data_IF_862759812218
#
_entry.id   IF_862759812218
#
_cell.length_a   1.000
_cell.length_b   1.000
_cell.length_c   1.000
_cell.angle_alpha   90.00
_cell.angle_beta   90.00
_cell.angle_gamma   90.00
#
_symmetry.space_group_name_H-M   'P 1'
#
loop_
_entity.id
_entity.type
_entity.pdbx_description
1 polymer ?
#
# COMPACT_ATOMS: atom_id res chain seq x y z
N UNK A 1 -12.44 29.74 43.20
CA UNK A 1 -12.05 30.47 41.23
C UNK A 1 -12.79 29.23 40.33
N UNK A 2 -13.86 29.95 40.46
CA UNK A 2 -14.54 28.82 38.75
C UNK A 2 -14.07 29.37 37.54
N UNK A 3 -14.10 28.59 36.72
CA UNK A 3 -13.87 28.80 34.99
C UNK A 3 -14.71 29.05 34.28
N UNK A 4 -15.14 30.19 33.92
CA UNK A 4 -16.25 30.36 32.93
C UNK A 4 -16.13 30.27 31.72
N UNK A 5 -16.73 29.45 31.01
CA UNK A 5 -16.72 29.14 29.64
C UNK A 5 -17.61 30.59 28.53
N UNK A 6 -16.80 31.04 27.74
CA UNK A 6 -16.61 32.00 27.03
C UNK A 6 -17.34 31.38 25.63
N UNK A 7 -16.44 31.13 25.24
CA UNK A 7 -16.45 30.52 23.69
C UNK A 7 -15.92 28.72 23.58
N UNK A 8 -16.90 27.58 23.18
CA UNK A 8 -16.30 26.49 23.39
C UNK A 8 -15.13 26.36 22.11
N UNK A 9 -16.15 26.67 21.32
CA UNK A 9 -15.00 27.49 19.86
C UNK A 9 -13.74 27.61 19.64
N UNK A 10 -13.71 28.36 20.39
CA UNK A 10 -11.95 29.05 20.72
C UNK A 10 -11.12 28.34 21.44
N UNK A 11 -11.77 27.27 22.76
CA UNK A 11 -11.30 27.03 23.79
C UNK A 11 -11.44 27.96 25.02
N UNK A 12 -11.83 29.53 24.83
CA UNK A 12 -11.59 30.52 25.82
C UNK A 12 -12.49 30.92 27.37
N UNK A 13 -12.01 30.64 27.93
CA UNK A 13 -12.46 30.85 29.35
C UNK A 13 -12.16 32.23 30.05
N UNK A 14 -12.68 32.57 31.04
CA UNK A 14 -12.70 33.27 32.15
C UNK A 14 -12.18 33.05 33.29
N UNK A 15 -11.48 33.63 33.77
CA UNK A 15 -10.83 33.42 35.37
C UNK A 15 -10.45 34.55 36.08
N UNK A 16 -11.39 34.76 36.95
CA UNK A 16 -10.84 36.65 37.57
C UNK A 16 -11.00 37.48 36.31
N UNK A 17 -10.11 38.40 36.29
CA UNK A 17 -10.19 39.52 35.12
C UNK A 17 -9.75 39.00 34.32
N UNK A 18 -8.41 37.70 33.73
CA UNK A 18 -8.11 37.71 32.75
C UNK A 18 -8.54 36.57 31.77
N UNK A 19 -8.27 36.74 30.34
CA UNK A 19 -9.22 35.74 29.99
C UNK A 19 -7.82 34.65 29.56
N UNK A 20 -8.39 33.20 28.68
CA UNK A 20 -7.54 32.10 28.94
C UNK A 20 -7.62 30.82 28.31
N UNK A 21 -6.92 30.68 27.56
CA UNK A 21 -6.94 29.31 26.88
C UNK A 21 -6.64 28.16 27.13
N UNK A 22 -7.82 27.41 27.13
CA UNK A 22 -7.85 26.36 28.17
C UNK A 22 -8.25 24.92 27.31
N UNK A 23 -7.24 23.90 26.50
CA UNK A 23 -7.64 22.54 25.31
C UNK A 23 -7.61 21.63 26.28
N UNK A 24 -8.22 20.69 26.28
CA UNK A 24 -8.08 19.21 26.61
C UNK A 24 -6.90 18.56 25.92
N UNK A 25 -6.05 17.80 26.38
CA UNK A 25 -5.11 17.44 25.61
C UNK A 25 -5.88 15.61 25.43
N UNK A 26 -5.81 14.96 24.27
CA UNK A 26 -6.03 13.93 24.08
C UNK A 26 -5.90 12.73 25.07
N UNK A 27 -6.31 11.74 25.22
CA UNK A 27 -5.68 10.27 25.95
C UNK A 27 -4.52 10.01 25.72
N UNK A 28 -4.34 9.82 24.61
CA UNK A 28 -3.44 9.25 23.36
C UNK A 28 -1.94 9.90 24.08
N UNK A 29 -2.59 11.31 24.03
CA UNK A 29 -0.75 12.23 23.94
C UNK A 29 -0.42 12.34 25.54
N UNK A 30 -1.67 12.30 26.43
CA UNK A 30 -1.26 12.80 28.03
C UNK A 30 -0.08 12.18 28.52
N UNK A 31 0.40 10.69 28.31
CA UNK A 31 1.78 10.35 28.52
C UNK A 31 2.58 11.29 27.60
N UNK A 32 2.50 11.68 26.95
CA UNK A 32 3.84 12.08 25.82
C UNK A 32 3.86 13.79 26.45
N UNK A 33 2.72 14.15 26.76
CA UNK A 33 2.78 15.75 27.08
C UNK A 33 2.96 15.80 28.70
N UNK A 34 2.56 15.04 29.29
CA UNK A 34 2.47 15.02 30.91
C UNK A 34 1.62 16.07 31.54
N UNK A 35 0.92 16.11 30.84
CA UNK A 35 -0.43 17.50 31.17
C UNK A 35 -1.76 17.10 30.45
N UNK A 36 -2.78 17.06 31.43
CA UNK A 36 -4.13 16.89 31.19
C UNK A 36 -4.96 17.56 30.16
N UNK A 37 -4.57 19.35 30.61
CA UNK A 37 -5.08 20.49 29.92
C UNK A 37 -3.77 21.34 29.25
N UNK A 38 -3.28 21.69 28.33
CA UNK A 38 -2.71 22.85 27.81
C UNK A 38 -3.90 23.96 27.91
N UNK A 39 -3.17 24.99 29.21
CA UNK A 39 -3.76 26.42 29.55
C UNK A 39 -2.53 27.36 29.19
N UNK A 40 -2.99 28.59 28.64
CA UNK A 40 -2.34 29.74 28.79
C UNK A 40 -3.38 30.65 28.84
N UNK A 41 -2.54 32.29 29.72
CA UNK A 41 -2.91 33.35 30.12
C UNK A 41 -3.21 34.30 28.72
N UNK A 42 -3.94 34.75 28.64
CA UNK A 42 -4.02 35.97 27.66
C UNK A 42 -3.30 37.12 28.12
N UNK A 43 -3.52 36.77 29.17
CA UNK A 43 -2.76 38.54 30.13
C UNK A 43 -3.58 39.93 29.28
N UNK A 44 -4.83 39.47 29.42
CA UNK A 44 -5.93 41.08 28.72
C UNK A 44 -7.22 40.45 29.58
N UNK A 45 -8.23 41.87 29.91
CA UNK A 45 -9.50 41.90 30.49
C UNK A 45 -10.22 42.10 29.22
N UNK A 46 -10.04 42.73 28.18
CA UNK A 46 -10.76 43.01 27.24
C UNK A 46 -10.56 41.93 26.52
N UNK A 47 -12.27 41.69 25.46
CA UNK A 47 -12.85 40.31 25.05
C UNK A 47 -12.18 40.16 23.86
N UNK A 48 -12.06 41.48 23.02
CA UNK A 48 -11.99 41.61 21.57
C UNK A 48 -10.64 41.31 21.88
N UNK A 49 -9.80 41.33 22.10
CA UNK A 49 -8.51 41.70 21.99
C UNK A 49 -8.32 39.81 22.44
N UNK A 50 -8.47 39.47 23.34
CA UNK A 50 -8.57 37.78 24.00
C UNK A 50 -9.18 37.28 22.80
N UNK A 51 -10.27 37.40 21.93
CA UNK A 51 -10.55 36.81 20.80
C UNK A 51 -9.88 36.32 19.46
N UNK A 52 -9.24 37.64 19.67
CA UNK A 52 -7.92 37.34 18.54
C UNK A 52 -6.75 36.98 19.27
N UNK A 53 -6.44 37.01 20.20
CA UNK A 53 -5.00 35.97 20.91
C UNK A 53 -5.17 34.44 20.73
N UNK A 54 -6.23 34.25 21.45
CA UNK A 54 -6.59 33.05 21.49
C UNK A 54 -6.89 32.14 20.19
N UNK A 55 -6.53 32.55 18.79
CA UNK A 55 -6.70 32.02 17.55
C UNK A 55 -4.80 31.63 17.48
N UNK A 56 -4.30 32.58 18.12
CA UNK A 56 -2.60 32.10 17.93
C UNK A 56 -2.40 31.23 19.25
N UNK A 57 -3.07 31.60 20.11
CA UNK A 57 -2.54 30.70 21.39
C UNK A 57 -2.86 28.90 20.73
N UNK A 58 -4.20 29.08 20.53
CA UNK A 58 -4.04 27.89 19.94
C UNK A 58 -4.00 27.39 18.84
N UNK A 59 -3.25 28.11 18.11
CA UNK A 59 -2.51 27.31 16.57
C UNK A 59 -1.00 26.71 17.26
N UNK A 60 -0.63 27.57 18.34
CA UNK A 60 0.81 26.89 19.06
C UNK A 60 0.33 25.80 19.81
N UNK A 61 -1.26 25.91 20.63
CA UNK A 61 -1.51 24.43 21.43
C UNK A 61 -1.80 23.25 20.08
N UNK A 62 -2.29 23.53 19.02
CA UNK A 62 -2.38 22.84 17.77
C UNK A 62 -1.35 21.78 17.09
N UNK A 63 0.15 23.19 17.28
CA UNK A 63 1.08 23.48 16.91
C UNK A 63 2.35 22.02 18.26
N UNK A 64 1.82 22.15 19.22
CA UNK A 64 2.42 21.28 20.25
C UNK A 64 1.43 19.89 20.55
N UNK A 65 0.48 19.57 19.98
CA UNK A 65 -0.23 18.57 20.28
C UNK A 65 0.58 17.54 18.77
N UNK A 66 0.70 18.33 17.56
CA UNK A 66 0.92 18.11 16.61
C UNK A 66 2.12 17.45 16.69
N UNK A 67 2.94 17.87 17.56
CA UNK A 67 4.64 17.81 17.57
C UNK A 67 4.69 16.59 18.53
N UNK A 68 3.68 16.36 19.68
CA UNK A 68 3.62 15.08 20.45
C UNK A 68 2.75 14.03 19.91
N UNK A 69 1.91 14.20 18.66
CA UNK A 69 1.38 13.24 18.00
C UNK A 69 2.56 12.82 16.72
N UNK A 70 3.49 13.18 16.44
CA UNK A 70 4.83 13.19 15.93
C UNK A 70 5.54 12.62 16.09
N UNK A 71 5.73 12.79 17.57
CA UNK A 71 6.33 11.56 18.26
C UNK A 71 5.98 10.71 18.79
N UNK A 72 4.68 10.19 18.79
CA UNK A 72 3.87 9.10 19.14
C UNK A 72 3.58 8.34 17.83
N UNK A 73 4.03 8.95 16.74
CA UNK A 73 3.22 7.93 15.36
C UNK A 73 4.24 7.37 15.01
N UNK A 74 4.46 5.93 14.75
CA UNK A 74 4.56 5.07 13.70
C UNK A 74 3.61 5.75 12.80
N UNK A 75 3.56 5.90 11.25
CA UNK A 75 2.46 6.56 10.53
C UNK A 75 1.15 5.52 10.55
N UNK A 76 -0.57 6.01 10.81
CA UNK A 76 -0.86 5.14 11.05
C UNK A 76 -1.20 4.07 9.92
N UNK A 77 -0.54 3.98 9.13
CA UNK A 77 -0.18 3.04 8.04
C UNK A 77 0.96 1.99 8.63
N UNK A 78 1.73 2.25 9.85
CA UNK A 78 3.55 1.87 9.71
C UNK A 78 3.21 0.06 10.33
N UNK A 79 3.61 -0.77 9.40
CA UNK A 79 3.02 -2.03 9.71
C UNK A 79 4.53 -2.19 10.99
N UNK A 80 3.76 -3.65 12.00
CA UNK A 80 4.54 -3.82 12.86
C UNK A 80 5.55 -4.72 12.81
N UNK A 81 6.75 -4.68 13.60
CA UNK A 81 7.89 -5.69 12.90
C UNK A 81 7.01 -7.27 13.03
N UNK A 82 6.49 -7.44 13.88
CA UNK A 82 6.64 -8.65 14.68
C UNK A 82 5.09 -9.81 13.56
N UNK A 83 4.50 -8.65 13.15
CA UNK A 83 3.44 -9.50 12.52
C UNK A 83 3.88 -9.50 10.93
N UNK A 84 5.13 -8.80 10.20
CA UNK A 84 5.62 -9.56 9.18
C UNK A 84 5.97 -11.13 9.26
N UNK A 85 5.94 -11.98 7.99
CA UNK A 85 6.04 -12.76 7.92
C UNK A 85 7.92 -13.36 7.64
N UNK A 86 8.25 -14.17 8.02
CA UNK A 86 9.58 -14.53 7.68
C UNK A 86 10.03 -14.53 6.40
N UNK A 87 9.06 -14.80 5.38
CA UNK A 87 9.61 -14.85 3.97
C UNK A 87 9.30 -13.27 3.33
N UNK A 88 8.34 -12.41 4.16
CA UNK A 88 8.19 -10.91 3.74
C UNK A 88 9.67 -10.25 4.43
N UNK A 89 10.11 -10.35 5.24
CA UNK A 89 11.10 -9.83 6.21
C UNK A 89 12.34 -10.46 5.25
N UNK A 90 12.61 -11.60 4.48
CA UNK A 90 13.48 -12.08 3.86
C UNK A 90 13.72 -11.62 2.76
N UNK A 91 12.80 -11.55 1.81
CA UNK A 91 11.94 -10.39 0.85
C UNK A 91 12.60 -9.16 1.01
N UNK A 92 12.34 -8.21 2.12
CA UNK A 92 13.10 -7.12 2.31
C UNK A 92 14.83 -7.19 2.03
N UNK A 93 14.69 -7.80 2.75
CA UNK A 93 16.62 -7.48 2.75
C UNK A 93 17.11 -8.38 1.30
N UNK A 94 16.25 -9.22 0.80
CA UNK A 94 17.35 -9.60 -0.13
C UNK A 94 17.21 -8.80 -1.91
N UNK A 95 15.55 -8.12 -1.40
CA UNK A 95 15.68 -6.83 -2.50
C UNK A 95 16.14 -6.06 -2.11
N UNK A 96 16.59 -5.09 -0.86
CA UNK A 96 17.48 -4.24 -0.81
C UNK A 96 18.70 -4.67 -1.20
N UNK A 97 19.62 -5.96 -0.91
CA UNK A 97 20.36 -5.98 -1.31
C UNK A 97 20.74 -6.17 -2.66
N UNK A 98 19.78 -6.96 -3.33
CA UNK A 98 19.94 -7.06 -4.63
C UNK A 98 19.53 -5.70 -5.89
N UNK A 99 19.55 -4.66 -5.13
CA UNK A 99 19.06 -3.60 -5.68
C UNK A 99 20.40 -2.55 -5.53
N UNK A 100 20.76 -2.97 -4.01
CA UNK A 100 21.99 -2.05 -3.61
C UNK A 100 23.58 -2.58 -4.65
N UNK A 101 23.28 -3.69 -4.74
CA UNK A 101 24.46 -4.61 -5.49
C UNK A 101 24.41 -3.85 -6.35
N UNK A 102 23.74 -3.93 -7.44
CA UNK A 102 23.29 -3.62 -8.79
C UNK A 102 23.54 -2.29 -8.90
N UNK A 103 23.53 -1.62 -8.29
CA UNK A 103 23.50 0.21 -8.68
C UNK A 103 24.89 0.31 -8.28
N UNK A 104 25.82 -0.54 -7.52
CA UNK A 104 27.05 -0.42 -6.90
C UNK A 104 27.86 -0.73 -8.90
N UNK A 105 27.29 -2.26 -9.02
CA UNK A 105 27.86 -2.89 -10.63
C UNK A 105 27.64 -1.67 -11.91
N UNK A 106 26.73 -1.33 -11.93
CA UNK A 106 25.98 -0.23 -13.00
C UNK A 106 27.04 0.77 -12.40
N UNK A 107 27.41 1.26 -11.58
CA UNK A 107 27.94 2.62 -11.33
C UNK A 107 29.48 2.29 -12.57
N UNK A 108 29.87 1.30 -12.30
CA UNK A 108 31.09 0.80 -12.84
C UNK A 108 31.45 1.07 -14.00
N UNK A 109 30.45 0.14 -14.89
CA UNK A 109 29.46 0.38 -16.08
C UNK A 109 29.52 1.22 -17.29
N UNK A 110 29.18 2.36 -17.08
CA UNK A 110 29.34 3.39 -17.50
C UNK A 110 27.84 3.90 -18.58
N UNK A 111 27.03 2.75 -18.12
CA UNK A 111 25.77 2.67 -18.98
C UNK A 111 24.97 4.66 -17.70
N UNK A 112 24.49 5.05 -18.84
CA UNK A 112 23.93 6.71 -18.83
C UNK A 112 23.30 6.70 -17.38
N UNK A 113 23.34 6.57 -16.49
CA UNK A 113 23.29 7.34 -14.94
C UNK A 113 24.05 8.53 -14.54
N UNK A 114 22.92 9.83 -14.84
CA UNK A 114 23.87 10.95 -13.88
C UNK A 114 24.44 10.52 -12.63
N UNK A 115 25.90 10.39 -13.16
CA UNK A 115 27.03 10.59 -11.94
C UNK A 115 27.37 12.11 -11.45
N UNK A 116 26.70 12.21 -10.08
CA UNK A 116 26.69 13.61 -9.52
C UNK A 116 27.86 14.02 -9.51
N UNK A 117 28.42 14.94 -9.96
CA UNK A 117 29.88 15.60 -10.32
C UNK A 117 30.50 15.46 -8.43
N UNK A 118 31.42 14.50 -8.59
CA UNK A 118 32.34 14.50 -7.18
C UNK A 118 32.37 15.53 -6.69
N UNK A 119 32.38 15.75 -5.23
CA UNK A 119 32.51 17.54 -4.71
C UNK A 119 33.52 17.65 -4.40
N UNK A 120 34.70 17.01 -4.74
CA UNK A 120 36.16 16.95 -4.80
C UNK A 120 36.77 16.02 -5.12
N UNK A 121 37.81 16.09 -5.75
CA UNK A 121 38.60 15.09 -6.07
C UNK A 121 38.98 14.42 -5.25
N UNK A 122 38.69 13.38 -4.84
CA UNK A 122 39.01 12.40 -3.77
C UNK A 122 40.45 11.95 -3.80
N UNK A 123 41.34 11.90 -2.81
CA UNK A 123 42.66 11.63 -3.26
C UNK A 123 43.07 10.06 -3.01
N UNK A 124 43.95 9.38 -3.47
CA UNK A 124 44.46 8.37 -3.41
C UNK A 124 44.21 7.85 -1.94
N UNK A 125 45.14 9.09 -0.90
CA UNK A 125 45.36 9.12 0.47
C UNK A 125 43.71 8.15 1.04
N UNK A 126 42.71 9.15 0.62
CA UNK A 126 41.44 9.12 0.90
C UNK A 126 40.52 7.89 0.59
N UNK A 127 40.47 7.15 -0.58
CA UNK A 127 40.34 6.13 -0.69
C UNK A 127 40.73 5.06 -0.12
N UNK A 128 42.42 4.78 0.30
CA UNK A 128 42.84 3.96 0.98
C UNK A 128 42.57 3.91 2.30
N UNK A 129 41.98 4.96 3.06
CA UNK A 129 42.08 5.18 4.27
C UNK A 129 40.27 4.76 4.19
N UNK A 130 39.09 4.75 3.02
CA UNK A 130 38.01 4.66 3.09
C UNK A 130 38.40 2.90 3.14
N UNK A 131 39.31 2.41 2.32
CA UNK A 131 39.65 1.00 1.96
C UNK A 131 39.91 0.18 3.55
N UNK A 132 40.50 0.91 4.31
CA UNK A 132 40.71 0.46 5.73
C UNK A 132 40.06 -0.01 6.32
N UNK A 133 38.36 1.56 6.70
CA UNK A 133 37.93 1.45 7.69
C UNK A 133 36.45 0.24 7.12
N UNK A 134 36.79 0.46 5.82
CA UNK A 134 35.52 -0.69 5.13
C UNK A 134 36.06 -2.53 5.91
N UNK A 135 37.54 -2.36 5.67
CA UNK A 135 38.14 -3.66 5.96
C UNK A 135 37.69 -3.85 7.51
N UNK A 136 38.17 -2.76 8.69
CA UNK A 136 37.99 -2.58 9.97
C UNK A 136 36.47 -3.39 10.51
N UNK A 137 35.83 -2.65 9.53
CA UNK A 137 33.76 -3.29 9.99
C UNK A 137 33.65 -4.61 9.05
N UNK A 138 34.17 -4.73 8.38
CA UNK A 138 33.76 -6.33 7.70
C UNK A 138 34.25 -7.39 8.60
N UNK A 139 35.48 -6.88 9.39
CA UNK A 139 35.84 -7.94 10.35
C UNK A 139 35.09 -7.75 11.15
N UNK A 140 34.64 -6.89 12.17
CA UNK A 140 33.80 -6.59 13.28
C UNK A 140 32.92 -7.18 12.85
N UNK A 141 31.81 -7.41 11.45
CA UNK A 141 30.48 -7.91 11.59
C UNK A 141 30.93 -9.45 11.00
N UNK A 142 32.12 -9.62 10.47
CA UNK A 142 32.20 -11.23 11.06
C UNK A 142 32.82 -11.92 12.27
N UNK A 143 32.89 -11.40 13.10
CA UNK A 143 33.02 -11.39 14.81
C UNK A 143 31.62 -11.73 15.19
N UNK A 144 31.80 -13.12 15.64
CA UNK A 144 29.80 -13.47 16.21
C UNK A 144 29.78 -12.70 17.43
N UNK A 145 28.47 -12.40 17.81
CA UNK A 145 27.99 -11.64 18.77
C UNK A 145 28.63 -10.26 19.35
N UNK A 146 29.44 -9.57 18.02
CA UNK A 146 30.08 -8.48 18.66
C UNK A 146 29.43 -7.25 18.55
N UNK A 147 29.46 -6.98 20.18
CA UNK A 147 28.34 -5.65 20.90
C UNK A 147 27.99 -4.48 19.63
N UNK A 148 29.41 -4.64 18.50
CA UNK A 148 29.91 -3.38 17.80
C UNK A 148 28.64 -3.56 16.40
N UNK A 149 27.57 -4.39 16.26
CA UNK A 149 26.73 -4.95 15.18
C UNK A 149 25.51 -4.16 15.38
N UNK A 150 24.90 -3.41 15.81
CA UNK A 150 23.78 -2.85 16.62
C UNK A 150 24.28 -1.12 15.70
N UNK A 151 25.67 -0.76 16.27
CA UNK A 151 25.94 0.50 15.48
C UNK A 151 25.90 0.29 14.15
N UNK A 152 26.76 -0.54 13.62
CA UNK A 152 26.78 -0.61 12.38
C UNK A 152 26.37 -1.42 11.08
N UNK A 153 24.91 -1.88 11.54
CA UNK A 153 24.12 -1.82 10.88
C UNK A 153 22.78 -1.36 10.59
N UNK A 154 23.04 0.09 11.86
CA UNK A 154 21.98 0.94 12.16
C UNK A 154 21.43 1.79 10.65
N UNK A 155 22.29 2.11 10.23
CA UNK A 155 21.94 2.46 9.11
C UNK A 155 20.90 1.96 7.87
N UNK A 156 21.47 0.74 8.08
CA UNK A 156 20.74 0.17 6.99
C UNK A 156 19.50 -0.55 7.54
N UNK A 157 19.14 -0.84 8.72
CA UNK A 157 18.09 -1.50 9.81
C UNK A 157 16.82 0.21 9.59
N UNK A 158 17.52 0.69 9.65
CA UNK A 158 16.77 2.07 9.74
C UNK A 158 15.99 2.19 8.23
N UNK A 159 16.90 2.60 7.48
CA UNK A 159 16.67 2.57 5.53
C UNK A 159 15.80 1.74 5.69
N UNK A 160 15.89 0.44 5.66
CA UNK A 160 15.01 -0.84 5.38
C UNK A 160 13.61 -0.78 5.87
N UNK A 161 13.77 -0.26 7.35
CA UNK A 161 12.51 0.09 7.98
C UNK A 161 11.61 1.30 7.10
N UNK A 162 12.28 2.40 6.94
CA UNK A 162 11.51 3.53 6.30
C UNK A 162 11.37 3.16 5.25
N UNK A 163 12.10 2.41 4.31
CA UNK A 163 11.62 2.13 2.64
C UNK A 163 10.59 1.08 2.93
N UNK A 164 10.07 0.55 3.34
CA UNK A 164 8.82 -0.47 4.00
C UNK A 164 8.12 -0.21 4.66
N UNK A 165 7.88 1.08 5.28
CA UNK A 165 6.80 1.43 6.55
C UNK A 165 7.28 0.48 7.62
N UNK A 166 8.02 0.09 8.30
CA UNK A 166 7.73 -0.31 9.47
C UNK A 166 8.24 0.28 10.23
N UNK A 167 7.57 0.39 11.73
CA UNK A 167 6.86 0.95 12.89
C UNK A 167 8.39 1.27 13.39
N UNK A 168 8.67 2.11 13.73
CA UNK A 168 9.76 2.13 14.32
C UNK A 168 9.61 3.42 15.41
N UNK A 169 10.30 3.56 16.64
CA UNK A 169 10.19 4.84 17.65
C UNK A 169 11.55 5.21 17.88
N UNK A 170 11.34 6.76 18.63
CA UNK A 170 12.90 7.66 19.20
C UNK A 170 12.81 7.21 20.64
N UNK A 171 14.34 6.66 20.49
CA UNK A 171 15.00 6.50 22.20
C UNK A 171 15.70 7.72 22.64
N UNK A 172 15.73 8.42 23.79
CA UNK A 172 16.39 9.12 23.99
C UNK A 172 17.34 8.43 24.92
N UNK A 173 18.98 8.59 24.65
CA UNK A 173 19.81 8.28 25.34
C UNK A 173 20.80 8.74 26.18
N UNK A 174 20.42 10.39 26.02
CA UNK A 174 20.55 11.40 26.90
C UNK A 174 20.26 12.89 26.53
N UNK A 175 20.49 13.92 27.41
CA UNK A 175 19.92 15.19 27.34
C UNK A 175 20.21 15.48 25.66
N UNK A 176 20.88 14.87 25.14
CA UNK A 176 21.61 15.22 23.69
C UNK A 176 21.22 14.80 22.57
N UNK A 177 20.92 13.26 22.99
CA UNK A 177 21.56 12.38 22.35
C UNK A 177 19.99 11.08 21.88
N UNK A 178 19.39 11.32 21.04
CA UNK A 178 18.25 10.68 20.19
C UNK A 178 18.49 9.33 19.25
N UNK A 179 17.88 8.53 19.36
CA UNK A 179 18.34 7.31 18.20
C UNK A 179 16.88 7.11 18.08
N UNK A 180 16.40 6.61 16.31
CA UNK A 180 15.46 5.91 16.04
C UNK A 180 15.79 4.45 16.20
N UNK A 181 15.08 3.71 16.36
CA UNK A 181 14.81 1.69 16.19
C UNK A 181 13.54 1.72 16.14
N UNK A 182 13.76 0.64 15.28
CA UNK A 182 12.68 -0.38 14.69
C UNK A 182 11.95 -1.40 16.21
N UNK A 183 10.46 -1.12 15.98
CA UNK A 183 9.05 -1.52 16.84
C UNK A 183 9.50 -2.96 16.84
N UNK A 184 10.12 -3.86 17.78
CA UNK A 184 10.09 -5.29 17.27
C UNK A 184 10.21 -5.99 18.60
N UNK A 185 10.01 -7.27 18.46
CA UNK A 185 10.64 -8.26 19.93
C UNK A 185 12.33 -9.18 19.29
N UNK A 186 13.33 -8.28 19.99
CA UNK A 186 14.74 -7.78 19.76
C UNK A 186 15.55 -9.77 19.97
N UNK A 187 14.80 -10.47 20.92
CA UNK A 187 14.84 -11.88 21.29
C UNK A 187 13.98 -13.06 20.45
N UNK A 188 12.96 -12.16 19.54
CA UNK A 188 12.29 -13.22 18.72
C UNK A 188 13.08 -14.10 17.56
N UNK A 189 12.80 -14.98 17.15
CA UNK A 189 13.84 -15.47 16.15
C UNK A 189 13.35 -15.07 14.67
N UNK A 190 12.32 -14.49 14.26
CA UNK A 190 12.33 -13.33 12.91
C UNK A 190 13.30 -11.99 12.75
N UNK A 191 13.45 -11.47 14.12
CA UNK A 191 14.47 -10.31 14.35
C UNK A 191 15.77 -10.66 14.14
N UNK A 192 15.69 -12.12 14.77
CA UNK A 192 17.29 -12.82 15.07
C UNK A 192 17.93 -12.79 13.39
N UNK A 193 17.14 -13.67 12.45
CA UNK A 193 16.93 -13.92 11.27
C UNK A 193 17.10 -12.87 10.12
N UNK A 194 15.84 -11.65 10.68
CA UNK A 194 16.17 -10.84 9.43
C UNK A 194 17.47 -9.55 9.87
N UNK A 195 17.83 -9.69 11.03
CA UNK A 195 19.43 -9.00 11.32
C UNK A 195 20.34 -9.61 10.90
N UNK A 196 20.83 -10.80 10.96
CA UNK A 196 21.99 -11.83 10.56
C UNK A 196 21.53 -11.56 8.70
N UNK A 197 20.34 -12.12 8.26
CA UNK A 197 20.74 -11.47 6.66
C UNK A 197 20.77 -10.11 6.18
N UNK A 198 20.42 -9.26 7.12
CA UNK A 198 21.02 -7.80 6.54
C UNK A 198 22.75 -7.76 7.00
N UNK A 199 22.96 -8.10 8.42
CA UNK A 199 24.73 -8.17 8.72
C UNK A 199 25.54 -8.70 7.36
N UNK A 200 25.24 -10.09 7.01
CA UNK A 200 25.99 -10.72 6.04
C UNK A 200 25.25 -9.92 4.56
N UNK A 201 23.86 -9.14 4.24
CA UNK A 201 24.22 -8.44 2.99
C UNK A 201 25.41 -7.03 3.05
N UNK A 202 25.27 -6.76 4.33
CA UNK A 202 26.17 -5.33 4.63
C UNK A 202 27.40 -5.59 4.78
N UNK A 203 27.84 -6.98 5.05
CA UNK A 203 29.12 -7.50 4.34
C UNK A 203 29.76 -7.44 3.21
N UNK A 204 28.74 -8.01 2.65
CA UNK A 204 28.84 -8.51 1.13
C UNK A 204 28.79 -7.11 0.35
N UNK A 205 28.12 -5.75 0.45
CA UNK A 205 28.25 -4.72 0.19
C UNK A 205 29.29 -3.86 -0.03
N UNK A 206 30.05 -4.32 1.96
CA UNK A 206 31.67 -3.36 2.13
C UNK A 206 32.38 -4.31 1.21
N UNK A 207 32.49 -6.11 0.93
CA UNK A 207 33.44 -6.29 0.18
C UNK A 207 33.43 -5.96 -1.09
N UNK A 208 32.65 -5.47 -1.50
CA UNK A 208 31.99 -5.25 -2.62
C UNK A 208 32.86 -3.44 -3.08
N UNK A 209 32.58 -2.98 -2.45
CA UNK A 209 33.18 -1.60 -2.14
C UNK A 209 34.52 -1.73 -2.19
N UNK A 210 35.07 -2.46 -1.44
CA UNK A 210 36.62 -2.73 -1.21
C UNK A 210 37.27 -3.22 -2.25
N UNK A 211 36.36 -4.53 -3.24
CA UNK A 211 37.18 -5.03 -4.47
C UNK A 211 36.97 -3.93 -5.31
N UNK A 212 36.17 -3.07 -5.46
CA UNK A 212 36.04 -1.77 -6.59
C UNK A 212 37.12 -1.07 -6.12
N UNK A 213 37.31 -0.51 -4.71
CA UNK A 213 38.21 0.57 -4.26
C UNK A 213 39.61 -0.23 -4.63
N UNK A 214 40.00 -1.68 -4.81
CA UNK A 214 41.01 -2.54 -5.05
C UNK A 214 41.56 -2.30 -6.57
N UNK A 215 40.34 -2.38 -7.39
CA UNK A 215 40.08 -2.45 -8.62
C UNK A 215 40.73 -4.34 -8.71
N UNK A 216 39.95 -5.17 -8.42
CA UNK A 216 39.81 -6.47 -8.21
C UNK A 216 38.57 -7.44 -8.23
N UNK A 217 38.49 -8.37 -9.22
CA UNK A 217 37.24 -9.26 -9.45
C UNK A 217 36.51 -9.27 -8.58
N UNK A 218 35.41 -9.03 -7.86
CA UNK A 218 34.53 -9.11 -6.83
C UNK A 218 34.15 -10.92 -6.56
N UNK A 219 33.79 -11.28 -5.91
CA UNK A 219 32.94 -12.52 -5.61
C UNK A 219 32.29 -12.87 -4.28
N UNK A 220 31.03 -12.76 -4.52
CA UNK A 220 29.93 -12.88 -3.46
C UNK A 220 30.24 -14.28 -2.69
N UNK A 221 30.72 -13.90 -1.47
CA UNK A 221 30.94 -15.05 -0.47
C UNK A 221 29.62 -15.55 -0.04
N UNK A 222 29.01 -15.61 0.17
CA UNK A 222 27.23 -15.99 0.97
C UNK A 222 26.53 -16.64 -0.51
N UNK A 223 26.13 -17.60 0.01
CA UNK A 223 25.71 -18.80 -1.37
C UNK A 223 23.66 -17.93 -1.46
N UNK A 224 23.55 -18.07 -0.29
CA UNK A 224 22.10 -17.30 0.11
C UNK A 224 22.31 -16.10 -1.12
N UNK A 225 22.69 -15.25 -0.88
CA UNK A 225 22.81 -13.64 -1.29
C UNK A 225 23.02 -13.93 -3.12
N UNK A 226 24.76 -14.99 -3.13
CA UNK A 226 24.65 -15.13 -4.53
C UNK A 226 23.80 -15.33 -5.77
N UNK A 227 23.05 -16.44 -5.09
CA UNK A 227 21.49 -16.54 -5.76
C UNK A 227 20.99 -15.20 -5.94
N UNK A 228 20.65 -14.47 -4.74
CA UNK A 228 19.54 -13.20 -5.16
C UNK A 228 20.39 -12.71 -6.70
N UNK A 229 21.42 -12.48 -6.38
CA UNK A 229 21.65 -12.09 -7.75
C UNK A 229 21.96 -12.64 -8.91
N UNK A 230 22.23 -13.63 -9.02
CA UNK A 230 22.51 -14.56 -10.76
C UNK A 230 20.84 -14.96 -10.48
N UNK A 231 20.33 -14.74 -9.68
CA UNK A 231 18.96 -14.83 -10.05
C UNK A 231 18.19 -13.48 -10.53
N UNK A 232 18.15 -13.31 -11.77
CA UNK A 232 17.10 -12.36 -12.84
C UNK A 232 16.45 -11.41 -11.85
N UNK A 233 17.73 -10.04 -11.57
CA UNK A 233 16.60 -8.89 -11.33
C UNK A 233 15.48 -9.06 -12.64
N UNK A 234 13.98 -9.58 -11.74
CA UNK A 234 12.89 -8.94 -12.31
C UNK A 234 12.87 -7.62 -12.27
N UNK A 235 13.54 -6.82 -13.64
CA UNK A 235 13.99 -5.27 -13.82
C UNK A 235 12.97 -4.29 -12.91
N UNK A 236 13.17 -3.47 -12.79
CA UNK A 236 12.76 -2.16 -12.37
C UNK A 236 11.57 -1.79 -12.91
N UNK A 237 10.61 -2.51 -13.90
CA UNK A 237 9.12 -2.33 -14.23
C UNK A 237 8.01 -2.56 -13.83
N UNK A 238 8.41 -3.04 -12.17
CA UNK A 238 7.24 -3.35 -11.26
C UNK A 238 6.64 -2.11 -10.66
N UNK A 239 7.02 -0.91 -11.16
CA UNK A 239 6.84 0.74 -10.47
C UNK A 239 4.52 0.92 -10.98
N UNK A 240 4.45 -0.30 -11.70
CA UNK A 240 2.99 0.23 -12.55
C UNK A 240 1.95 -0.38 -11.41
N UNK A 241 1.12 0.57 -11.47
CA UNK A 241 -0.03 0.61 -10.69
C UNK A 241 -1.15 -0.22 -11.05
N UNK A 242 -2.21 -0.89 -10.26
CA UNK A 242 -2.87 -1.36 -10.48
C UNK A 242 -4.30 -0.38 -11.38
N UNK A 243 -4.22 0.74 -11.38
CA UNK A 243 -4.42 1.68 -12.47
C UNK A 243 -4.07 1.44 -14.06
N UNK A 244 -2.90 1.58 -14.19
CA UNK A 244 -1.94 1.62 -14.65
C UNK A 244 -2.31 0.28 -15.84
N UNK A 245 -1.45 -0.64 -15.33
CA UNK A 245 -2.64 -1.85 -15.59
C UNK A 245 -3.71 -2.23 -16.51
N UNK A 246 -4.79 -1.43 -15.62
CA UNK A 246 -6.29 -1.31 -16.43
C UNK A 246 -6.13 -0.44 -17.70
N UNK A 247 -5.82 0.27 -17.45
CA UNK A 247 -5.53 0.91 -18.90
C UNK A 247 -4.61 0.56 -19.76
N UNK A 248 -3.80 0.27 -19.65
CA UNK A 248 -2.45 -1.06 -20.87
C UNK A 248 -3.81 -1.79 -21.07
N UNK A 249 -4.48 -2.19 -20.40
CA UNK A 249 -5.84 -3.65 -20.77
C UNK A 249 -6.40 -3.43 -22.03
N UNK A 250 -7.39 -2.31 -21.29
CA UNK A 250 -8.07 -1.51 -22.21
C UNK A 250 -7.53 -0.66 -23.66
N UNK A 251 -5.99 -0.16 -23.11
CA UNK A 251 -5.77 0.38 -24.61
C UNK A 251 -4.33 -0.65 -25.10
N UNK A 252 -4.93 -2.18 -24.96
CA UNK A 252 -4.37 -2.93 -25.60
C UNK A 252 -4.50 -3.01 -27.43
N UNK A 253 -4.25 -2.71 -28.17
CA UNK A 253 -4.64 -3.06 -30.09
C UNK A 253 -4.80 -4.13 -30.26
N UNK A 254 -4.72 -5.46 -29.65
CA UNK A 254 -5.57 -6.54 -30.08
C UNK A 254 -6.76 -6.67 -29.59
N UNK A 255 -7.14 -5.58 -28.77
CA UNK A 255 -8.49 -5.24 -28.72
C UNK A 255 -9.48 -4.24 -28.93
N UNK A 256 -8.87 -3.44 -30.33
CA UNK A 256 -9.50 -2.54 -30.99
C UNK A 256 -11.19 -2.72 -30.87
N UNK A 257 -11.65 -3.38 -31.87
CA UNK A 257 -13.13 -3.44 -31.93
C UNK A 257 -14.17 -4.48 -30.66
N UNK A 258 -13.37 -4.58 -29.40
CA UNK A 258 -14.23 -5.60 -28.50
C UNK A 258 -13.65 -3.90 -27.19
N UNK A 259 -13.00 -2.76 -27.47
CA UNK A 259 -13.12 -1.81 -26.61
C UNK A 259 -13.93 -1.74 -25.71
N UNK A 260 -15.03 -0.78 -26.11
CA UNK A 260 -16.35 -0.78 -25.65
C UNK A 260 -16.94 -1.91 -24.87
N UNK A 261 -16.99 -3.04 -25.33
CA UNK A 261 -17.55 -4.43 -25.10
C UNK A 261 -16.96 -4.37 -23.68
N UNK A 262 -15.57 -4.44 -24.03
CA UNK A 262 -14.58 -5.13 -22.39
C UNK A 262 -14.90 -3.79 -21.28
N UNK A 263 -14.72 -2.70 -21.59
CA UNK A 263 -15.11 -1.49 -20.85
C UNK A 263 -16.52 -1.94 -19.80
N UNK A 264 -18.07 -1.75 -20.25
CA UNK A 264 -19.23 -2.57 -20.18
C UNK A 264 -18.92 -3.51 -19.51
N UNK A 265 -18.61 -4.72 -20.27
CA UNK A 265 -18.49 -6.21 -19.10
C UNK A 265 -17.41 -6.16 -17.79
N UNK A 266 -16.67 -4.99 -17.81
CA UNK A 266 -15.62 -5.21 -16.38
C UNK A 266 -15.85 -4.20 -15.71
N UNK A 267 -16.93 -2.93 -16.40
CA UNK A 267 -17.22 -1.62 -15.38
C UNK A 267 -16.97 -1.85 -13.86
N UNK A 268 -18.36 -3.13 -13.64
CA UNK A 268 -18.20 -3.32 -12.16
C UNK A 268 -17.24 -3.54 -11.63
N UNK A 269 -16.54 -4.92 -12.27
CA UNK A 269 -15.07 -5.17 -11.63
C UNK A 269 -14.19 -4.28 -10.91
N UNK A 270 -14.00 -3.96 -12.46
CA UNK A 270 -12.76 -2.28 -11.83
C UNK A 270 -13.28 -1.81 -10.76
N UNK A 271 -14.24 -1.26 -10.75
CA UNK A 271 -14.95 -0.08 -9.74
C UNK A 271 -14.65 -1.34 -8.28
N UNK A 272 -14.87 -2.43 -8.28
CA UNK A 272 -14.49 -2.94 -7.13
C UNK A 272 -13.25 -3.44 -6.50
N UNK A 273 -12.84 -3.79 -7.48
CA UNK A 273 -11.34 -3.63 -7.40
C UNK A 273 -10.76 -2.21 -6.98
N UNK A 274 -11.22 -0.97 -7.67
CA UNK A 274 -10.68 -0.04 -6.81
C UNK A 274 -10.95 0.33 -5.10
N UNK A 275 -12.34 -0.25 -4.73
CA UNK A 275 -12.45 0.31 -3.21
C UNK A 275 -12.28 -0.84 -2.24
N UNK A 276 -11.60 -2.29 -2.95
CA UNK A 276 -10.88 -3.13 -2.41
C UNK A 276 -9.41 -2.74 -2.20
N UNK A 277 -9.00 -2.83 -3.15
CA UNK A 277 -7.54 -2.95 -3.64
C UNK A 277 -6.66 -1.55 -3.63
N UNK A 278 -7.38 -0.58 -4.27
CA UNK A 278 -6.92 0.94 -4.50
C UNK A 278 -6.54 0.82 -5.85
N UNK A 279 -6.76 1.51 -6.81
CA UNK A 279 -5.76 1.82 -8.16
C UNK A 279 -4.70 2.42 -8.01
N UNK A 280 -4.18 3.00 -7.19
CA UNK A 280 -3.52 3.26 -6.66
C UNK A 280 -1.89 1.73 -6.22
N UNK A 281 -2.55 1.11 -5.93
CA UNK A 281 -1.69 -0.36 -5.24
C UNK A 281 -0.84 -0.71 -5.93
N UNK A 282 0.74 -0.91 -6.06
CA UNK A 282 1.34 -1.44 -6.82
C UNK A 282 0.80 -2.81 -7.15
N UNK A 283 1.55 -3.24 -8.64
CA UNK A 283 0.77 -4.79 -8.77
C UNK A 283 1.86 -5.91 -7.97
N UNK A 284 3.14 -5.22 -7.29
CA UNK A 284 3.77 -6.15 -6.93
C UNK A 284 3.28 -6.52 -5.44
N UNK A 285 2.41 -5.29 -4.63
CA UNK A 285 1.92 -5.57 -3.14
C UNK A 285 0.56 -5.96 -3.78
N UNK A 286 -0.04 -6.60 -4.92
CA UNK A 286 -0.95 -7.31 -4.35
C UNK A 286 -0.89 -8.89 -4.81
N UNK A 287 -1.41 -9.08 -3.64
CA UNK A 287 -1.52 -10.60 -3.43
C UNK A 287 -3.02 -11.70 -3.30
N UNK A 288 -2.52 -12.73 -3.10
CA UNK A 288 -3.95 -13.44 -3.27
C UNK A 288 -5.12 -13.48 -2.25
N UNK A 289 -4.76 -12.51 -1.10
CA UNK A 289 -6.14 -12.19 -0.68
C UNK A 289 -6.55 -11.41 -0.77
N UNK A 290 -5.86 -10.31 -1.40
CA UNK A 290 -6.43 -8.96 -1.70
C UNK A 290 -7.57 -9.23 -3.11
N UNK A 291 -7.53 -10.24 -4.08
CA UNK A 291 -7.93 -10.90 -5.08
C UNK A 291 -9.43 -11.78 -3.83
N UNK A 292 -9.23 -12.65 -3.59
CA UNK A 292 -10.04 -13.00 -2.25
C UNK A 292 -10.99 -12.07 -1.66
N UNK A 293 -10.76 -10.91 -1.26
CA UNK A 293 -11.74 -9.70 -1.15
C UNK A 293 -12.23 -9.16 -1.77
N UNK A 294 -11.80 -9.36 -2.73
CA UNK A 294 -12.82 -8.73 -4.06
C UNK A 294 -13.57 -9.93 -4.52
N UNK A 295 -13.40 -11.01 -4.57
CA UNK A 295 -14.79 -11.99 -5.00
C UNK A 295 -15.56 -12.35 -3.61
N UNK A 296 -14.80 -12.07 -2.30
CA UNK A 296 -16.09 -11.78 -1.62
C UNK A 296 -16.30 -11.15 -1.25
N UNK A 297 -16.36 -9.85 -1.61
CA UNK A 297 -17.52 -8.92 -1.72
C UNK A 297 -18.49 -8.94 -2.63
N UNK A 298 -18.12 -9.04 -4.28
CA UNK A 298 -18.95 -9.29 -4.96
C UNK A 298 -20.37 -10.71 -4.42
N UNK A 299 -19.70 -11.66 -3.85
CA UNK A 299 -20.48 -12.70 -3.36
C UNK A 299 -21.67 -12.00 -2.28
N UNK A 300 -21.82 -11.21 -1.72
CA UNK A 300 -22.27 -10.12 -0.68
C UNK A 300 -23.15 -8.91 -1.23
N UNK A 301 -22.59 -8.74 -2.45
CA UNK A 301 -22.80 -7.39 -3.28
C UNK A 301 -24.65 -7.95 -4.12
N UNK A 302 -25.64 -7.38 -3.85
CA UNK A 302 -26.76 -7.31 -4.26
C UNK A 302 -26.96 -7.28 -5.91
N UNK A 303 -27.75 -7.97 -6.04
CA UNK A 303 -28.41 -7.73 -8.14
C UNK A 303 -28.55 -6.65 -8.20
N UNK A 304 -28.14 -6.25 -9.01
CA UNK A 304 -28.49 -4.45 -9.74
C UNK A 304 -28.14 -3.21 -8.51
N UNK A 305 -27.00 -3.58 -7.36
CA UNK A 305 -26.57 -2.90 -6.40
C UNK A 305 -26.18 -1.03 -7.13
N UNK A 306 -25.66 -1.34 -8.36
CA UNK A 306 -25.58 0.21 -8.98
C UNK A 306 -26.37 1.00 -9.56
N UNK A 307 -27.81 0.43 -9.34
CA UNK A 307 -29.16 1.54 -9.20
C UNK A 307 -29.91 1.49 -7.96
N UNK A 308 -29.75 0.30 -7.07
CA UNK A 308 -30.43 0.17 -6.32
C UNK A 308 -29.77 1.35 -5.34
N UNK A 309 -28.55 1.36 -4.64
CA UNK A 309 -27.68 1.79 -3.71
C UNK A 309 -26.60 2.86 -4.58
N UNK A 310 -27.44 4.18 -5.24
CA UNK A 310 -26.49 4.72 -5.89
C UNK A 310 -25.83 5.89 -4.92
N UNK A 311 -24.66 6.19 -4.90
CA UNK A 311 -23.72 7.02 -4.07
C UNK A 311 -23.05 6.35 -3.01
N UNK A 312 -23.82 5.14 -2.86
CA UNK A 312 -22.92 4.41 -1.84
C UNK A 312 -21.87 3.73 -1.98
N UNK A 313 -20.56 3.20 -1.69
CA UNK A 313 -19.46 2.34 -1.73
C UNK A 313 -20.18 1.27 -1.62
N UNK A 314 -19.57 0.07 -2.63
CA UNK A 314 -20.01 -1.54 -2.39
C UNK A 314 -19.80 -2.09 -0.89
N UNK A 315 -18.82 -1.69 -0.28
CA UNK A 315 -19.16 -2.72 1.09
C UNK A 315 -20.53 -1.94 1.92
N UNK A 316 -20.72 -0.52 1.93
CA UNK A 316 -21.89 -0.17 2.19
C UNK A 316 -23.22 -0.53 2.06
N UNK A 317 -22.93 -0.52 0.42
CA UNK A 317 -23.92 -1.50 -0.49
C UNK A 317 -24.42 -2.77 -0.39
N UNK A 318 -23.57 -3.67 0.02
CA UNK A 318 -23.61 -5.25 0.68
C UNK A 318 -24.31 -5.07 2.00
N UNK A 319 -23.94 -4.36 2.72
CA UNK A 319 -24.59 -4.04 4.19
C UNK A 319 -25.75 -3.80 3.55
N UNK A 320 -26.44 -2.66 3.19
CA UNK A 320 -27.42 -2.19 2.84
C UNK A 320 -28.41 -3.78 2.53
N UNK A 321 -27.63 -3.73 1.47
CA UNK A 321 -28.74 -5.06 0.99
C UNK A 321 -29.27 -6.34 1.55
N UNK A 322 -28.25 -6.64 2.74
CA UNK A 322 -28.49 -7.43 3.68
C UNK A 322 -29.59 -6.76 4.58
N UNK A 323 -29.44 -5.91 5.07
CA UNK A 323 -30.93 -5.32 5.51
C UNK A 323 -32.02 -5.02 4.95
N UNK A 324 -32.05 -5.22 3.39
CA UNK A 324 -33.05 -4.39 2.50
C UNK A 324 -32.84 -6.05 2.50
N UNK A 325 -32.97 -7.35 2.82
CA UNK A 325 -33.28 -8.52 2.47
C UNK A 325 -33.22 -8.93 1.02
N UNK A 326 -32.40 -8.29 -0.06
CA UNK A 326 -32.38 -8.35 -1.31
C UNK A 326 -31.45 -9.57 -1.65
N UNK A 327 -31.66 -10.43 -2.83
CA UNK A 327 -30.93 -11.24 -3.13
C UNK A 327 -29.47 -10.82 -3.87
N UNK A 328 -28.08 -11.67 -3.33
CA UNK A 328 -26.76 -11.02 -4.51
C UNK A 328 -26.53 -11.60 -5.29
N UNK A 329 -25.55 -11.31 -6.14
CA UNK A 329 -25.09 -11.78 -7.64
C UNK A 329 -24.71 -13.71 -7.27
N UNK A 330 -25.10 -14.15 -8.42
CA UNK A 330 -25.24 -15.67 -8.17
C UNK A 330 -23.66 -16.36 -8.48
N UNK A 331 -23.02 -17.38 -8.07
CA UNK A 331 -22.23 -17.53 -7.88
C UNK A 331 -21.44 -17.90 -9.33
N UNK A 332 -22.41 -18.31 -10.31
CA UNK A 332 -21.99 -18.08 -11.41
C UNK A 332 -21.56 -16.63 -12.14
N UNK A 333 -22.27 -15.59 -11.89
CA UNK A 333 -21.97 -14.21 -11.86
C UNK A 333 -20.59 -14.09 -11.64
N UNK A 334 -20.55 -14.03 -10.19
CA UNK A 334 -19.07 -13.74 -9.49
C UNK A 334 -18.27 -14.54 -10.17
N UNK A 335 -18.14 -16.10 -10.66
CA UNK A 335 -17.27 -16.81 -11.45
C UNK A 335 -16.78 -15.88 -12.83
N UNK A 336 -18.00 -15.07 -13.57
CA UNK A 336 -17.58 -14.51 -14.47
C UNK A 336 -16.73 -13.06 -14.42
N UNK A 337 -16.79 -12.35 -12.81
CA UNK A 337 -16.20 -11.36 -12.28
C UNK A 337 -14.64 -11.75 -12.07
N UNK A 338 -14.53 -12.83 -11.59
CA UNK A 338 -13.44 -13.42 -10.98
C UNK A 338 -12.25 -14.29 -12.37
N UNK A 339 -13.09 -14.59 -13.20
CA UNK A 339 -12.30 -15.08 -14.55
C UNK A 339 -11.75 -13.66 -15.33
N UNK A 340 -12.50 -12.43 -15.52
CA UNK A 340 -12.08 -11.65 -15.70
C UNK A 340 -11.16 -10.64 -15.06
N UNK A 341 -10.46 -10.77 -13.60
CA UNK A 341 -9.90 -10.28 -12.74
C UNK A 341 -8.77 -11.25 -13.15
N UNK A 342 -8.41 -12.64 -13.44
CA UNK A 342 -7.79 -13.25 -13.74
C UNK A 342 -7.38 -13.38 -15.42
N UNK A 343 -7.79 -12.69 -16.01
CA UNK A 343 -7.20 -12.53 -17.55
C UNK A 343 -6.85 -11.32 -17.52
N UNK A 344 -6.86 -10.05 -16.71
CA UNK A 344 -6.23 -8.78 -16.32
C UNK A 344 -5.17 -9.41 -14.99
N UNK A 345 -4.48 -9.96 -14.76
CA UNK A 345 -3.40 -9.75 -13.95
C UNK A 345 -2.61 -11.15 -14.92
N UNK A 346 -3.71 -11.99 -15.85
CA UNK A 346 -2.75 -12.98 -16.68
C UNK A 346 -1.79 -11.38 -18.10
N UNK A 347 -2.73 -10.59 -18.43
CA UNK A 347 -2.06 -9.54 -19.61
C UNK A 347 -1.20 -9.29 -18.62
N UNK A 348 -0.78 -8.84 -17.72
CA UNK A 348 0.25 -8.35 -16.60
C UNK A 348 1.26 -8.87 -16.30
N UNK A 349 1.36 -10.30 -16.69
CA UNK A 349 2.12 -11.53 -16.88
C UNK A 349 2.94 -11.46 -17.93
N UNK A 350 1.93 -11.58 -18.54
CA UNK A 350 2.32 -11.66 -20.44
C UNK A 350 3.23 -10.45 -21.03
N UNK A 351 2.56 -9.27 -20.19
CA UNK A 351 3.24 -7.88 -20.30
C UNK A 351 4.54 -7.54 -19.79
N UNK A 352 4.91 -8.84 -18.77
CA UNK A 352 5.73 -8.85 -18.20
C UNK A 352 6.36 -7.70 -17.25
N UNK A 353 4.92 -7.28 -16.92
CA UNK A 353 4.61 -6.38 -14.98
C UNK A 353 4.32 -6.91 -14.30
N UNK A 354 3.67 -8.58 -14.18
CA UNK A 354 4.03 -9.35 -12.92
C UNK A 354 4.47 -10.67 -12.67
N UNK A 355 4.85 -11.67 -11.77
CA UNK A 355 5.20 -12.32 -11.60
C UNK A 355 4.54 -13.69 -11.96
N UNK A 356 3.42 -13.30 -11.41
CA UNK A 356 2.40 -14.46 -10.89
C UNK A 356 1.07 -13.99 -11.26
N UNK A 357 -0.35 -14.63 -11.99
CA UNK A 357 -1.36 -14.13 -11.58
C UNK A 357 -1.74 -14.47 -9.83
N UNK A 358 -1.88 -13.54 -9.30
CA UNK A 358 -2.72 -13.79 -7.82
C UNK A 358 -4.31 -13.89 -8.04
N UNK A 359 -4.90 -14.15 -9.32
CA UNK A 359 -6.46 -14.63 -9.26
C UNK A 359 -6.18 -15.77 -10.18
N UNK A 360 -5.62 -16.53 -10.53
CA UNK A 360 -5.53 -18.03 -10.93
C UNK A 360 -6.13 -18.55 -9.98
N UNK A 361 -6.99 -19.02 -10.81
CA UNK A 361 -7.89 -20.53 -10.08
C UNK A 361 -8.82 -20.22 -8.67
N UNK A 362 -9.21 -18.69 -8.54
CA UNK A 362 -10.33 -18.40 -7.83
C UNK A 362 -11.52 -18.54 -7.86
N UNK A 363 -11.61 -18.80 -8.77
CA UNK A 363 -13.39 -19.31 -8.97
C UNK A 363 -14.05 -20.46 -8.37
N UNK A 364 -15.26 -20.10 -7.62
CA UNK A 364 -16.30 -21.23 -7.05
C UNK A 364 -16.35 -22.24 -7.87
N UNK A 365 -15.51 -23.47 -7.21
CA UNK A 365 -16.43 -24.97 -8.28
C UNK A 365 -17.63 -25.07 -7.55
N UNK A 366 -18.68 -26.18 -8.76
CA UNK A 366 -19.94 -26.41 -8.99
C UNK A 366 -20.69 -25.30 -9.48
N UNK A 367 -20.42 -24.34 -10.03
CA UNK A 367 -20.88 -22.97 -10.61
C UNK A 367 -20.12 -22.74 -12.03
N UNK A 368 -20.49 -23.44 -12.51
CA UNK A 368 -19.84 -23.18 -14.14
C UNK A 368 -21.00 -23.37 -15.41
N UNK A 369 -20.94 -22.64 -16.48
CA UNK A 369 -22.06 -22.80 -17.24
C UNK A 369 -22.21 -24.00 -17.66
N UNK A 370 -22.63 -25.08 -17.65
CA UNK A 370 -23.28 -25.89 -18.59
C UNK A 370 -23.42 -25.65 -20.01
N UNK A 371 -23.49 -26.80 -20.92
CA UNK A 371 -24.15 -26.45 -22.07
C UNK A 371 -25.75 -27.43 -22.01
N UNK A 372 -25.49 -28.26 -21.13
CA UNK A 372 -26.93 -28.48 -20.28
C UNK A 372 -28.03 -27.68 -19.69
N UNK A 373 -27.37 -26.30 -19.21
CA UNK A 373 -27.73 -25.47 -18.76
C UNK A 373 -29.08 -24.60 -19.88
N UNK A 374 -28.62 -24.62 -21.14
CA UNK A 374 -29.38 -24.25 -22.22
C UNK A 374 -30.37 -25.18 -22.71
N UNK A 375 -31.41 -25.23 -22.70
CA UNK A 375 -32.43 -26.44 -22.73
C UNK A 375 -32.92 -25.57 -24.29
N UNK A 376 -33.25 -26.60 -25.04
CA UNK A 376 -33.61 -26.52 -26.63
C UNK A 376 -35.05 -26.22 -26.41
N UNK A 377 -35.34 -24.79 -26.90
CA UNK A 377 -37.28 -24.10 -27.41
C UNK A 377 -37.98 -25.46 -27.33
N UNK A 378 -38.91 -25.61 -26.79
CA UNK A 378 -40.24 -26.52 -27.35
C UNK A 378 -40.99 -26.17 -27.61
N UNK A 379 -41.48 -26.84 -28.79
CA UNK A 379 -42.61 -26.69 -30.11
C UNK A 379 -43.33 -25.24 -29.50
N UNK A 380 -44.22 -25.33 -28.15
CA UNK A 380 -45.10 -24.44 -27.60
C UNK A 380 -44.35 -23.72 -27.18
N UNK A 381 -42.88 -23.51 -27.06
CA UNK A 381 -42.52 -21.87 -26.96
C UNK A 381 -41.82 -21.47 -28.22
N UNK A 382 -41.50 -22.36 -29.23
CA UNK A 382 -41.16 -21.37 -30.57
C UNK A 382 -43.02 -21.01 -30.85
N UNK A 383 -44.12 -21.66 -30.85
CA UNK A 383 -45.43 -20.78 -31.31
C UNK A 383 -45.66 -19.42 -30.61
N UNK A 384 -44.91 -19.32 -29.31
CA UNK A 384 -45.33 -17.87 -28.33
C UNK A 384 -44.56 -17.39 -28.97
N UNK A 385 -42.96 -17.76 -29.39
CA UNK A 385 -42.76 -16.80 -29.50
C UNK A 385 -42.54 -16.07 -31.09
N UNK A 386 -42.91 -16.97 -31.91
CA UNK A 386 -43.69 -16.82 -33.64
C UNK A 386 -44.57 -15.77 -33.28
N UNK A 387 -45.59 -16.25 -32.59
CA UNK A 387 -46.80 -15.49 -32.78
C UNK A 387 -46.72 -13.96 -31.96
N UNK A 388 -45.60 -13.76 -31.35
CA UNK A 388 -45.85 -12.53 -30.47
C UNK A 388 -45.86 -11.06 -31.51
N UNK A 389 -46.22 -10.34 -30.79
CA UNK A 389 -46.74 -8.91 -31.63
C UNK A 389 -45.68 -8.17 -32.79
N UNK A 390 -44.29 -8.54 -31.75
CA UNK A 390 -43.06 -8.20 -32.78
C UNK A 390 -42.96 -8.52 -34.21
N UNK A 391 -43.45 -10.01 -34.37
CA UNK A 391 -43.72 -10.60 -35.28
C UNK A 391 -45.10 -10.81 -36.22
N UNK A 392 -46.50 -10.36 -35.82
CA UNK A 392 -47.39 -10.15 -35.62
C UNK A 392 -48.00 -9.42 -36.23
N UNK A 393 -47.66 -7.69 -35.59
CA UNK A 393 -48.01 -6.26 -35.86
C UNK A 393 -47.45 -5.72 -34.69
N UNK A 394 -46.79 -5.14 -34.50
CA UNK A 394 -46.01 -4.57 -33.02
C UNK A 394 -46.40 -2.73 -33.15
N UNK A 395 -46.77 -2.27 -31.98
CA UNK A 395 -47.20 -1.02 -32.02
C UNK A 395 -45.81 -0.36 -32.42
N UNK A 396 -44.42 -0.36 -31.56
CA UNK A 396 -42.97 0.02 -32.73
C UNK A 396 -42.03 -1.42 -32.32
N UNK A 397 -40.91 -1.16 -32.65
CA UNK A 397 -39.83 -2.43 -33.00
C UNK A 397 -38.87 -1.90 -31.51
N UNK A 398 -39.04 -0.81 -30.74
CA UNK A 398 -38.05 -0.49 -29.45
C UNK A 398 -38.75 -0.86 -28.45
N UNK A 399 -39.55 0.13 -28.04
CA UNK A 399 -40.14 -0.49 -26.37
C UNK A 399 -41.48 -1.10 -25.95
N UNK A 400 -42.22 -1.29 -27.32
CA UNK A 400 -43.76 -1.44 -27.43
C UNK A 400 -43.24 -2.68 -27.92
N UNK A 401 -42.35 -3.60 -28.68
CA UNK A 401 -42.61 -4.41 -29.38
C UNK A 401 -43.30 -5.63 -28.81
N UNK A 402 -43.48 -5.94 -27.50
CA UNK A 402 -44.88 -6.73 -27.03
C UNK A 402 -46.05 -6.18 -27.00
N UNK A 403 -46.39 -4.94 -27.71
CA UNK A 403 -48.04 -4.48 -27.47
C UNK A 403 -48.13 -4.61 -29.09
N UNK A 404 -49.50 -5.35 -29.19
CA UNK A 404 -50.21 -5.36 -30.31
C UNK A 404 -50.42 -3.96 -31.08
N UNK A 405 -50.11 -3.49 -32.76
CA UNK A 405 -50.66 -2.52 -33.05
C UNK A 405 -51.29 -2.57 -33.78
N UNK A 406 -51.66 -1.40 -34.47
CA UNK A 406 -53.28 -1.11 -35.25
C UNK A 406 -52.73 -1.40 -36.63
N UNK A 407 -51.81 -1.89 -37.17
CA UNK A 407 -51.59 -2.23 -38.11
C UNK A 407 -50.71 -3.92 -38.39
N UNK A 408 -51.64 -4.63 -39.40
CA UNK A 408 -51.23 -5.94 -39.44
C UNK A 408 -49.83 -5.69 -41.20
#
# INVERSE_FOLDING_TARGET
>A
MTWKSISADKFLYLRGASYYVRRRVPSELRQAIGKEFLITCLKTSNFKEASRLATFVNADHQKRLDEAAGRLHPQENSRKFDELSAHELEKIVTDWFSNKYRAAALALGGEDLYVPEPKEEETFADLELRRRELNRKVIILSLPNSPQHEQLLRGAIEGLARANGIAMRRITLGPMQRRTEIIADRAGWRYIMFFDLVRRGVVELMRQEIADLAVIPMHISDPELHEVIQSPSRRSRRTVTLAELIEEFKADPNRKDMRKKVELDYALLFRVMDEVIGYDRRLRDIERDDCKAVRDLLLRLPANSTKLYKGLKFVEAAEQGEKDGRGTLSPVTVNSYVHKMSALFNFGVVEERMDKNPARKLGIEGHEHSEEDRNPFTPDQLEKIFSAPIYTGCQDDNRNWAKAGARR
#
